data_IF_819075503211
#
_entry.id   IF_819075503211
#
_cell.length_a   1.000
_cell.length_b   1.000
_cell.length_c   1.000
_cell.angle_alpha   90.00
_cell.angle_beta   90.00
_cell.angle_gamma   90.00
#
_symmetry.space_group_name_H-M   'P 1'
#
loop_
_entity.id
_entity.type
_entity.pdbx_description
1 polymer ?
#
# COMPACT_ATOMS: atom_id res chain seq x y z
N UNK A 1 -4.90 -4.97 5.28
CA UNK A 1 -3.73 -6.39 5.72
C UNK A 1 -2.69 -5.59 5.72
N UNK A 2 -1.68 -5.98 7.04
CA UNK A 2 -0.75 -5.68 6.94
C UNK A 2 0.34 -6.68 7.06
N UNK A 3 1.36 -6.45 6.26
CA UNK A 3 2.08 -7.37 5.34
C UNK A 3 3.67 -7.22 5.93
N UNK A 4 4.44 -8.01 6.49
CA UNK A 4 5.61 -7.56 6.57
C UNK A 4 6.73 -9.02 5.77
N UNK A 5 7.05 -8.88 4.53
CA UNK A 5 7.31 -9.71 3.35
C UNK A 5 8.51 -10.68 4.44
N UNK A 6 9.51 -9.65 4.38
CA UNK A 6 10.59 -10.51 4.58
C UNK A 6 10.35 -11.23 6.53
N UNK A 7 9.78 -10.62 7.22
CA UNK A 7 9.20 -11.21 8.55
C UNK A 7 8.33 -12.74 8.56
N UNK A 8 8.08 -12.58 7.02
CA UNK A 8 6.87 -13.96 7.20
C UNK A 8 6.01 -13.67 8.30
N UNK A 9 5.50 -11.94 8.01
CA UNK A 9 4.52 -11.85 9.21
C UNK A 9 3.08 -11.60 8.49
N UNK A 10 2.00 -11.51 8.97
CA UNK A 10 0.98 -10.90 8.41
C UNK A 10 0.00 -10.78 9.73
N UNK A 11 -1.24 -9.46 9.49
CA UNK A 11 -2.34 -9.30 10.22
C UNK A 11 -3.05 -8.78 9.18
N UNK A 12 -4.67 -9.24 9.55
CA UNK A 12 -5.70 -8.65 9.63
C UNK A 12 -6.80 -8.52 10.10
N UNK A 13 -7.39 -6.88 10.28
CA UNK A 13 -8.19 -6.38 10.96
C UNK A 13 -9.13 -6.78 10.26
N UNK A 14 -10.48 -7.49 11.32
CA UNK A 14 -12.54 -7.42 10.12
C UNK A 14 -12.85 -5.98 10.83
N UNK A 15 -13.38 -5.68 10.27
CA UNK A 15 -13.89 -4.21 10.49
C UNK A 15 -15.32 -3.78 10.06
N UNK A 16 -16.52 -3.54 10.43
CA UNK A 16 -17.65 -3.46 9.97
C UNK A 16 -17.62 -2.88 8.40
N UNK A 17 -16.92 -1.93 8.66
CA UNK A 17 -16.63 -1.09 7.20
C UNK A 17 -14.95 -0.63 7.16
N UNK A 18 -14.70 0.08 5.89
CA UNK A 18 -13.02 0.20 5.71
C UNK A 18 -13.58 1.56 5.88
N UNK A 19 -13.06 2.52 6.77
CA UNK A 19 -13.17 3.57 6.49
C UNK A 19 -11.50 4.26 6.90
N UNK A 20 -11.48 5.50 6.63
CA UNK A 20 -9.87 6.15 7.44
C UNK A 20 -9.53 5.92 8.52
N UNK A 21 -11.01 6.36 9.66
CA UNK A 21 -10.84 6.35 10.97
C UNK A 21 -10.61 4.46 11.35
N UNK A 22 -11.06 3.58 10.71
CA UNK A 22 -10.66 2.07 10.62
C UNK A 22 -8.79 1.95 10.87
N UNK A 23 -8.63 2.04 9.68
CA UNK A 23 -7.13 2.23 9.28
C UNK A 23 -6.31 2.91 10.28
N UNK A 24 -6.73 4.42 10.73
CA UNK A 24 -6.03 4.78 12.06
C UNK A 24 -5.79 4.35 12.95
N UNK A 25 -7.06 3.28 13.26
CA UNK A 25 -6.57 2.75 14.00
C UNK A 25 -5.72 1.18 13.95
N UNK A 26 -6.01 0.69 12.62
CA UNK A 26 -4.65 -0.34 12.78
C UNK A 26 -3.51 -0.06 12.88
N UNK A 27 -2.77 1.50 11.91
CA UNK A 27 -1.95 2.19 12.13
C UNK A 27 -1.86 2.10 13.28
N UNK A 28 -1.94 2.53 14.58
CA UNK A 28 -2.14 2.63 15.84
C UNK A 28 -1.66 1.53 16.39
N UNK A 29 -2.48 0.70 16.32
CA UNK A 29 -2.22 -0.86 16.68
C UNK A 29 -1.03 -1.39 16.44
N UNK A 30 -1.04 -0.99 15.12
CA UNK A 30 1.04 -1.97 14.41
C UNK A 30 1.67 -0.76 15.08
N UNK A 31 1.84 0.32 15.28
CA UNK A 31 2.96 1.32 15.82
C UNK A 31 3.12 0.61 17.58
N UNK A 32 2.18 0.45 18.18
CA UNK A 32 2.15 0.06 19.70
C UNK A 32 2.31 -1.21 20.04
N UNK A 33 1.57 -2.61 19.32
CA UNK A 33 1.58 -3.80 19.94
C UNK A 33 2.38 -4.78 18.85
N UNK A 34 2.82 -4.59 17.44
CA UNK A 34 3.16 -5.70 16.40
C UNK A 34 4.84 -5.00 16.05
N UNK A 35 5.00 -3.82 15.74
CA UNK A 35 6.06 -3.68 15.68
C UNK A 35 6.79 -2.57 16.55
N UNK A 36 7.74 -2.38 17.33
CA UNK A 36 7.90 -1.05 18.06
C UNK A 36 9.32 -0.86 16.91
N UNK A 37 9.63 -1.11 15.91
CA UNK A 37 10.81 -0.04 15.04
C UNK A 37 10.53 -0.89 13.24
N UNK A 38 9.49 -1.33 12.92
CA UNK A 38 9.42 -1.48 11.43
C UNK A 38 9.20 -0.46 11.12
N UNK A 39 9.69 -0.54 9.13
CA UNK A 39 8.93 0.26 8.56
C UNK A 39 7.86 -0.25 7.35
N UNK A 40 6.84 -0.11 7.32
CA UNK A 40 5.73 -0.45 6.40
C UNK A 40 5.00 0.53 5.68
N UNK A 41 4.71 -0.08 4.34
CA UNK A 41 4.04 1.16 3.61
C UNK A 41 2.71 1.27 3.85
N UNK A 42 2.07 2.40 4.00
CA UNK A 42 1.13 2.72 4.55
C UNK A 42 0.50 4.18 3.51
N UNK A 43 -0.70 4.34 3.82
CA UNK A 43 -1.31 5.11 2.78
C UNK A 43 -2.18 6.08 3.99
N UNK A 44 -2.13 7.24 3.29
CA UNK A 44 -2.75 8.65 4.31
C UNK A 44 -2.84 9.02 5.29
N UNK A 45 -1.31 9.70 5.94
CA UNK A 45 -1.29 10.22 6.46
C UNK A 45 -2.56 11.04 7.22
N UNK A 46 -3.06 11.78 6.64
CA UNK A 46 -4.65 12.70 6.78
C UNK A 46 -5.41 11.73 7.76
N UNK A 47 -5.37 10.67 7.46
CA UNK A 47 -6.41 9.39 8.39
C UNK A 47 -6.37 9.65 9.94
N UNK A 48 -4.73 9.92 9.91
CA UNK A 48 -4.12 9.61 11.65
C UNK A 48 -4.85 11.20 12.32
N UNK A 49 -5.00 12.21 11.29
CA UNK A 49 -5.62 13.68 12.22
C UNK A 49 -7.08 13.38 12.24
N UNK A 50 -7.50 12.88 11.38
CA UNK A 50 -9.00 12.26 11.55
C UNK A 50 -9.51 12.09 12.63
N UNK A 51 -8.78 10.83 12.84
CA UNK A 51 -9.17 9.79 14.00
C UNK A 51 -8.66 10.06 15.69
N UNK A 52 -7.54 10.56 15.17
CA UNK A 52 -6.72 11.42 17.07
C UNK A 52 -6.49 12.74 17.09
N UNK A 53 -6.32 13.13 18.30
CA UNK A 53 -5.44 14.49 18.66
C UNK A 53 -4.11 14.48 18.08
N UNK A 54 -3.88 15.98 17.57
CA UNK A 54 -2.95 16.33 16.49
C UNK A 54 -1.53 16.03 17.25
N UNK A 55 -1.38 15.89 18.65
CA UNK A 55 -0.24 15.27 19.18
C UNK A 55 0.05 13.88 18.73
N UNK A 56 -0.92 13.02 18.80
CA UNK A 56 -0.85 11.66 19.13
C UNK A 56 -1.26 11.23 17.39
N UNK A 57 -1.72 12.01 16.45
CA UNK A 57 -1.44 12.08 15.20
C UNK A 57 0.04 12.32 14.01
N UNK A 58 0.50 13.25 15.18
CA UNK A 58 2.05 13.52 15.13
C UNK A 58 2.57 12.27 15.32
N UNK A 59 2.73 12.06 16.39
CA UNK A 59 4.00 11.03 17.11
C UNK A 59 3.64 9.55 16.19
N UNK A 60 2.34 8.89 15.41
CA UNK A 60 1.63 8.24 14.71
C UNK A 60 2.39 8.32 13.54
N UNK A 61 2.71 9.91 12.40
CA UNK A 61 3.21 9.99 11.46
C UNK A 61 4.67 10.02 11.15
N UNK A 62 5.15 10.20 12.39
CA UNK A 62 6.87 10.51 12.55
C UNK A 62 7.21 9.26 12.72
N UNK A 63 6.10 8.18 13.34
CA UNK A 63 7.01 6.58 13.44
C UNK A 63 7.09 5.48 12.30
N UNK A 64 6.10 5.97 11.57
CA UNK A 64 6.55 5.30 10.25
C UNK A 64 7.17 5.73 9.06
N UNK A 65 7.78 5.31 8.42
CA UNK A 65 8.37 5.74 7.15
C UNK A 65 7.18 5.01 5.99
N UNK A 66 7.43 6.53 5.17
CA UNK A 66 5.71 6.41 3.83
C UNK A 66 6.39 6.54 2.92
N UNK A 67 6.22 5.10 2.20
CA UNK A 67 6.21 5.05 0.76
C UNK A 67 4.82 4.59 -0.07
N UNK A 68 4.76 5.18 -1.41
CA UNK A 68 3.73 5.18 -1.98
C UNK A 68 3.76 4.67 -3.34
N UNK A 69 2.95 3.45 -3.32
CA UNK A 69 3.04 2.86 -4.92
C UNK A 69 2.50 3.98 -5.76
N UNK A 70 2.99 4.15 -7.00
CA UNK A 70 2.70 4.88 -7.82
C UNK A 70 0.91 4.93 -8.41
N UNK A 71 0.39 5.68 -9.23
CA UNK A 71 -0.98 5.53 -9.53
C UNK A 71 -1.67 4.39 -10.05
N UNK A 72 -0.23 3.81 -10.73
CA UNK A 72 -1.26 2.90 -11.69
C UNK A 72 -0.11 1.59 -11.50
N UNK A 73 0.56 1.36 -10.17
CA UNK A 73 1.64 0.59 -9.81
C UNK A 73 0.97 -0.51 -8.71
N UNK A 74 0.08 -0.44 -8.30
CA UNK A 74 -1.07 -1.47 -7.29
C UNK A 74 -0.42 -2.92 -7.10
N UNK A 75 -0.29 -3.34 -8.76
CA UNK A 75 0.85 -4.32 -8.74
C UNK A 75 2.23 -4.65 -7.83
N UNK A 76 2.89 -3.19 -7.54
CA UNK A 76 4.12 -3.30 -6.95
C UNK A 76 3.78 -3.63 -5.35
N UNK A 77 2.17 -2.95 -4.82
CA UNK A 77 1.88 -3.79 -3.72
C UNK A 77 1.80 -4.62 -3.13
N UNK A 78 2.48 -4.88 -2.33
CA UNK A 78 2.69 -6.46 -1.18
C UNK A 78 1.69 -6.90 -0.83
N UNK A 79 1.52 -5.76 0.27
CA UNK A 79 0.51 -6.53 0.80
C UNK A 79 -1.54 -6.74 -0.40
N UNK A 80 -1.27 -5.91 -1.31
CA UNK A 80 -2.49 -5.92 -2.20
C UNK A 80 -2.52 -7.79 -2.68
N UNK A 81 -1.19 -8.62 -2.92
CA UNK A 81 -0.81 -9.59 -3.43
C UNK A 81 -1.16 -10.61 -2.18
N UNK A 82 -0.54 -10.48 -0.85
CA UNK A 82 -1.45 -11.20 0.37
C UNK A 82 -2.51 -11.61 0.35
N UNK A 83 -3.38 -10.02 -0.06
CA UNK A 83 -4.97 -10.48 -0.07
C UNK A 83 -5.51 -11.06 -1.04
N UNK A 84 -4.59 -10.50 -2.14
CA UNK A 84 -5.69 -12.15 -3.13
C UNK A 84 -5.12 -12.82 -2.89
N UNK A 85 -4.06 -13.58 -2.06
CA UNK A 85 -3.67 -15.06 -1.50
C UNK A 85 -4.84 -15.41 -0.40
N UNK A 86 -5.16 -14.42 0.41
CA UNK A 86 -5.94 -14.57 1.33
C UNK A 86 -7.19 -15.15 0.33
N UNK A 87 -7.57 -13.87 -0.44
CA UNK A 87 -9.10 -13.99 -0.94
C UNK A 87 -9.52 -14.99 -1.73
N UNK A 88 -8.14 -16.08 -2.51
CA UNK A 88 -8.69 -17.22 -3.26
C UNK A 88 -8.56 -18.34 -2.44
N UNK A 89 -7.43 -18.42 -1.18
CA UNK A 89 -7.43 -19.38 -0.26
C UNK A 89 -8.16 -19.18 0.78
N UNK A 90 -8.68 -18.59 1.64
CA UNK A 90 -9.75 -18.60 2.39
C UNK A 90 -11.41 -17.96 2.56
N UNK A 91 -11.51 -16.75 1.49
CA UNK A 91 -12.37 -15.90 0.84
C UNK A 91 -13.58 -16.68 -0.41
N UNK A 92 -12.50 -17.73 -0.97
CA UNK A 92 -13.73 -17.90 -2.47
C UNK A 92 -15.10 -18.75 -2.20
N UNK A 93 -15.51 -18.76 -1.04
CA UNK A 93 -16.47 -19.71 -0.58
C UNK A 93 -17.53 -18.38 0.15
N UNK A 94 -18.38 -18.94 0.27
CA UNK A 94 -19.72 -17.85 0.68
C UNK A 94 -19.43 -17.82 2.65
N UNK A 95 -19.45 -17.27 2.88
CA UNK A 95 -19.33 -16.97 4.41
C UNK A 95 -20.46 -16.33 4.90
N UNK A 96 -21.03 -17.05 6.03
CA UNK A 96 -22.88 -16.20 6.85
C UNK A 96 -22.71 -15.13 6.97
N UNK A 97 -21.47 -14.86 8.23
CA UNK A 97 -21.08 -13.78 8.96
C UNK A 97 -20.14 -13.27 9.22
N UNK A 98 -19.89 -11.84 9.66
CA UNK A 98 -18.76 -11.41 10.35
C UNK A 98 -18.01 -12.11 11.32
N UNK A 99 -18.67 -13.09 11.92
CA UNK A 99 -17.81 -13.70 13.41
C UNK A 99 -17.16 -14.96 12.33
N UNK A 100 -17.98 -15.65 11.79
CA UNK A 100 -17.30 -16.47 10.95
C UNK A 100 -16.14 -16.54 10.02
N UNK A 101 -16.55 -14.78 9.54
CA UNK A 101 -14.79 -14.54 9.22
C UNK A 101 -14.24 -14.04 9.33
N UNK A 102 -14.22 -13.93 10.75
CA UNK A 102 -12.97 -13.43 11.60
C UNK A 102 -12.27 -14.87 12.15
N UNK A 103 -13.11 -15.76 12.43
CA UNK A 103 -12.67 -16.92 12.81
C UNK A 103 -11.52 -17.34 11.94
N UNK A 104 -12.22 -17.47 10.07
CA UNK A 104 -11.15 -18.10 9.42
C UNK A 104 -10.43 -17.46 8.71
N UNK A 105 -10.52 -15.89 8.99
CA UNK A 105 -9.21 -15.03 8.37
C UNK A 105 -7.92 -15.23 9.75
N UNK A 106 -8.12 -15.64 10.81
CA UNK A 106 -7.74 -15.64 11.86
C UNK A 106 -6.95 -17.05 12.05
N UNK A 107 -7.79 -18.17 11.79
CA UNK A 107 -7.16 -19.67 11.49
C UNK A 107 -5.76 -19.25 10.05
N UNK A 108 -6.50 -18.41 8.73
CA UNK A 108 -5.91 -18.56 7.87
C UNK A 108 -4.34 -17.85 8.36
N UNK A 109 -4.54 -16.67 9.09
CA UNK A 109 -3.30 -15.88 9.49
C UNK A 109 -2.58 -16.55 10.13
N UNK A 110 -3.15 -17.40 11.24
CA UNK A 110 -2.35 -18.20 12.18
C UNK A 110 -1.39 -18.88 11.62
N UNK A 111 -1.71 -19.98 10.47
CA UNK A 111 -1.35 -20.87 9.63
C UNK A 111 0.22 -20.29 9.28
N UNK A 112 0.08 -18.85 8.02
CA UNK A 112 0.62 -18.69 6.96
C UNK A 112 2.00 -17.86 7.84
N UNK A 113 1.50 -17.23 9.35
CA UNK A 113 2.23 -16.63 10.39
C UNK A 113 3.54 -17.73 11.17
N UNK A 114 2.55 -19.61 11.06
CA UNK A 114 3.44 -20.57 11.72
C UNK A 114 4.12 -20.81 10.51
N UNK A 115 3.84 -21.34 9.29
CA UNK A 115 4.88 -21.32 8.54
C UNK A 115 5.81 -20.57 7.74
N UNK A 116 5.74 -19.58 8.34
CA UNK A 116 6.56 -18.36 8.08
C UNK A 116 6.87 -18.14 6.85
N UNK A 117 5.46 -18.09 6.00
CA UNK A 117 5.34 -17.71 4.42
C UNK A 117 5.72 -16.31 4.26
N UNK A 118 7.08 -16.50 3.88
CA UNK A 118 7.57 -15.05 3.02
C UNK A 118 7.39 -14.83 1.34
N UNK A 119 7.11 -13.31 1.18
CA UNK A 119 7.23 -13.06 -0.03
C UNK A 119 8.59 -13.03 -0.74
N UNK A 120 8.44 -14.10 -2.17
CA UNK A 120 10.02 -13.92 -2.78
C UNK A 120 9.64 -12.77 -3.78
N UNK A 121 10.67 -11.58 -3.55
CA UNK A 121 9.99 -10.75 -4.66
C UNK A 121 11.00 -10.87 -5.43
N UNK A 122 11.09 -10.94 -7.29
CA UNK A 122 11.30 -11.07 -7.74
C UNK A 122 11.71 -9.82 -8.56
N UNK A 123 11.26 -8.44 -8.37
CA UNK A 123 11.37 -7.51 -8.81
C UNK A 123 12.07 -6.63 -8.69
N UNK A 124 13.31 -6.22 -9.53
CA UNK A 124 14.41 -5.98 -8.91
C UNK A 124 14.95 -4.12 -9.09
N UNK A 125 15.73 -3.45 -8.92
CA UNK A 125 16.23 -2.18 -9.51
C UNK A 125 16.14 -1.85 -10.66
N UNK A 126 16.98 -2.99 -10.87
CA UNK A 126 17.36 -3.09 -12.59
C UNK A 126 16.11 -2.84 -13.39
N UNK A 127 15.08 -3.92 -12.79
CA UNK A 127 13.73 -4.04 -13.87
C UNK A 127 12.88 -3.04 -13.43
N UNK A 128 13.35 -1.99 -12.42
CA UNK A 128 12.20 -0.86 -12.54
C UNK A 128 13.16 0.08 -13.26
N UNK A 129 14.43 0.30 -13.21
CA UNK A 129 14.67 1.20 -14.51
C UNK A 129 14.80 1.42 -15.55
N UNK A 130 14.10 -0.06 -15.77
CA UNK A 130 13.78 -0.48 -17.46
C UNK A 130 12.04 -0.24 -17.59
N UNK A 131 11.17 -0.52 -17.17
CA UNK A 131 9.69 -0.98 -16.62
C UNK A 131 8.84 0.53 -16.41
N UNK A 132 9.78 1.19 -15.20
CA UNK A 132 9.11 2.09 -14.80
C UNK A 132 9.87 3.60 -15.38
N UNK A 133 10.65 3.94 -16.86
CA UNK A 133 11.18 4.61 -17.99
C UNK A 133 10.24 5.52 -17.79
N UNK A 134 9.25 5.27 -18.21
CA UNK A 134 8.20 6.53 -18.31
C UNK A 134 7.60 7.46 -17.28
N UNK A 135 7.93 7.00 -15.91
CA UNK A 135 7.83 7.44 -14.56
C UNK A 135 8.52 8.83 -14.57
N UNK A 136 10.12 8.55 -15.21
CA UNK A 136 10.80 9.34 -14.53
C UNK A 136 10.84 10.62 -15.09
N UNK A 137 11.02 11.78 -14.53
CA UNK A 137 10.94 13.15 -15.26
C UNK A 137 11.53 13.62 -16.51
N UNK A 138 11.65 13.93 -17.67
CA UNK A 138 12.28 13.91 -18.69
C UNK A 138 13.59 15.34 -18.74
N UNK A 139 14.00 15.22 -18.37
CA UNK A 139 15.16 16.04 -17.96
C UNK A 139 15.32 17.49 -18.83
N UNK A 140 14.54 17.13 -20.04
CA UNK A 140 14.33 18.19 -20.97
C UNK A 140 13.21 19.15 -20.46
N UNK A 141 12.47 19.12 -19.52
CA UNK A 141 11.09 20.18 -19.03
C UNK A 141 11.83 20.79 -17.65
N UNK A 142 12.41 20.72 -17.30
CA UNK A 142 13.34 21.90 -16.58
C UNK A 142 14.43 22.57 -16.48
N UNK A 143 14.46 22.82 -17.95
CA UNK A 143 15.31 24.39 -18.78
C UNK A 143 14.06 25.50 -19.69
N UNK A 144 14.05 26.42 -18.64
CA UNK A 144 13.30 27.56 -18.79
C UNK A 144 11.44 27.61 -18.91
N UNK A 145 11.18 28.29 -17.59
CA UNK A 145 10.37 29.48 -17.96
C UNK A 145 10.05 30.67 -16.87
N UNK A 146 11.08 31.36 -18.02
CA UNK A 146 11.06 32.66 -18.03
C UNK A 146 9.86 33.30 -17.94
N UNK A 147 8.90 34.19 -17.22
CA UNK A 147 7.52 35.00 -16.95
C UNK A 147 7.38 35.45 -17.90
N UNK A 148 5.65 35.62 -18.78
CA UNK A 148 4.92 35.79 -19.54
C UNK A 148 4.82 35.44 -20.63
N UNK A 149 3.98 34.12 -21.23
CA UNK A 149 2.90 34.24 -22.17
C UNK A 149 2.29 32.89 -22.25
N UNK A 150 1.75 32.27 -21.73
CA UNK A 150 0.67 30.58 -22.05
C UNK A 150 -0.04 30.88 -23.56
N UNK A 151 1.61 29.94 -24.11
CA UNK A 151 0.58 29.47 -25.41
C UNK A 151 0.52 27.96 -25.18
N UNK A 152 -0.69 26.75 -24.84
CA UNK A 152 -1.36 25.85 -25.09
C UNK A 152 -0.13 24.90 -26.39
N UNK A 153 0.45 24.06 -25.99
CA UNK A 153 1.10 22.83 -27.32
C UNK A 153 -0.18 22.73 -27.44
N UNK A 154 -0.53 22.52 -28.87
CA UNK A 154 -1.50 21.95 -29.79
C UNK A 154 -1.04 20.57 -29.55
N UNK A 155 -2.04 19.36 -29.22
CA UNK A 155 -1.50 18.28 -29.35
C UNK A 155 -0.97 17.85 -30.42
N UNK A 156 0.19 17.30 -30.65
CA UNK A 156 0.51 16.52 -32.44
C UNK A 156 -0.28 15.32 -32.27
N UNK A 157 -1.31 15.44 -33.52
CA UNK A 157 -2.13 14.07 -33.62
C UNK A 157 -1.10 13.37 -34.73
N UNK A 158 -0.71 12.02 -34.21
CA UNK A 158 -0.27 11.36 -34.31
C UNK A 158 -0.67 10.18 -34.80
N UNK A 159 -1.04 10.24 -36.53
CA UNK A 159 -1.72 9.16 -37.02
C UNK A 159 -0.72 8.43 -37.80
N UNK A 160 -1.08 7.18 -38.24
CA UNK A 160 -0.48 5.88 -38.77
C UNK A 160 0.45 5.46 -38.27
N UNK A 161 0.46 3.17 -38.27
CA UNK A 161 0.44 2.54 -39.30
C UNK A 161 1.91 1.89 -39.12
N UNK A 162 2.19 0.59 -39.00
CA UNK A 162 1.38 -0.63 -39.11
C UNK A 162 1.99 -1.21 -37.88
#
# INVERSE_FOLDING_TARGET
MLFAPLEGWRHVKVTDRRTAVDYAHVLKDLADAHFPGADLNTHAKSSLYEAFPAAEARRLVERFEWHYTPKHGSWLDMAESELAILAAQCLGRRIPDKSALATEIAAWVKNRNTDNTKADWQFTADDARVRLKPLYPSIWEIRATRPGRLTRPRRGVGSGTL
#
